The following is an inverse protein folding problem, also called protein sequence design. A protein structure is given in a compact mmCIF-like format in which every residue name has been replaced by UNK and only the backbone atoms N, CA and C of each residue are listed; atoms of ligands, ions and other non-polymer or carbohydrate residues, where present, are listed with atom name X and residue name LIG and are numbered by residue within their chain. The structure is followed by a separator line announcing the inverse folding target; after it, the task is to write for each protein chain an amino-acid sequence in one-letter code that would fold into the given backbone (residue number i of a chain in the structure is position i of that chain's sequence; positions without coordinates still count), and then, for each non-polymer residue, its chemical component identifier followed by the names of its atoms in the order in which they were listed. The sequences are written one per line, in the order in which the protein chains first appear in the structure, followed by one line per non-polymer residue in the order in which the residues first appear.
data_IF_102662341418
#
_entry.id   IF_102662341418
#
_cell.length_a   1.000
_cell.length_b   1.000
_cell.length_c   1.000
_cell.angle_alpha   90.00
_cell.angle_beta   90.00
_cell.angle_gamma   90.00
#
_symmetry.space_group_name_H-M   'P 1'
#
loop_
_entity.id
_entity.type
_entity.pdbx_description
1 polymer ?
#
# COMPACT_ATOMS: atom_id res chain seq x y z
N UNK A 1 -17.52 5.05 13.42
CA UNK A 1 -18.47 5.25 12.47
C UNK A 1 -18.97 6.46 12.56
N UNK A 2 -19.83 6.94 11.48
CA UNK A 2 -20.41 8.68 11.27
C UNK A 2 -21.35 8.75 12.72
N UNK A 3 -21.92 7.60 13.10
CA UNK A 3 -22.85 7.86 14.32
C UNK A 3 -21.90 8.09 15.48
N UNK A 4 -21.08 7.70 15.65
CA UNK A 4 -19.79 7.71 16.54
C UNK A 4 -19.24 9.14 16.76
N UNK A 5 -18.76 9.20 15.53
CA UNK A 5 -18.21 10.51 15.18
C UNK A 5 -19.29 11.84 15.64
N UNK A 6 -20.48 11.62 15.18
CA UNK A 6 -21.97 12.48 15.61
C UNK A 6 -22.13 12.75 16.93
N UNK A 7 -21.60 11.49 17.95
CA UNK A 7 -21.68 11.47 19.39
C UNK A 7 -21.32 12.35 20.03
N UNK A 8 -19.50 12.17 19.18
CA UNK A 8 -18.74 13.42 20.27
C UNK A 8 -19.07 14.32 19.75
N UNK A 9 -19.38 14.93 18.54
CA UNK A 9 -19.38 15.97 18.30
C UNK A 9 -20.54 16.67 17.23
N UNK A 10 -21.36 16.76 18.47
CA UNK A 10 -22.98 17.18 18.47
C UNK A 10 -23.29 18.76 18.01
N UNK A 11 -22.42 19.60 17.83
CA UNK A 11 -22.44 20.38 16.83
C UNK A 11 -22.39 20.86 15.43
N UNK A 12 -21.89 19.38 14.46
CA UNK A 12 -21.80 18.93 13.38
C UNK A 12 -22.72 18.03 12.73
N UNK A 13 -23.57 17.99 12.23
CA UNK A 13 -24.16 17.47 11.41
C UNK A 13 -23.60 15.97 10.68
N UNK A 14 -24.45 15.15 10.81
CA UNK A 14 -23.35 13.77 9.89
C UNK A 14 -23.04 14.19 8.75
N UNK A 15 -24.00 14.60 7.47
CA UNK A 15 -23.92 15.01 6.56
C UNK A 15 -22.71 15.51 6.53
N UNK A 16 -22.16 16.47 7.22
CA UNK A 16 -20.27 17.38 7.09
C UNK A 16 -19.56 16.40 7.48
N UNK A 17 -20.06 15.63 9.18
CA UNK A 17 -18.92 14.51 8.95
C UNK A 17 -18.97 13.76 8.28
N UNK A 18 -19.60 13.36 7.61
CA UNK A 18 -19.27 12.27 6.37
C UNK A 18 -18.64 12.66 5.34
N UNK A 19 -18.31 14.51 4.75
CA UNK A 19 -18.08 14.99 3.74
C UNK A 19 -16.68 15.37 4.25
N UNK A 20 -16.68 15.62 5.44
CA UNK A 20 -15.32 15.97 6.09
C UNK A 20 -14.35 14.45 5.98
N UNK A 21 -14.97 13.42 6.70
CA UNK A 21 -14.27 12.50 6.61
C UNK A 21 -13.40 12.01 5.24
N UNK A 22 -14.58 11.97 4.24
CA UNK A 22 -13.65 11.82 2.71
C UNK A 22 -12.71 12.35 2.64
N UNK A 23 -12.95 13.31 2.82
CA UNK A 23 -11.69 14.81 2.27
C UNK A 23 -10.86 14.38 3.25
N UNK A 24 -10.44 13.99 4.31
CA UNK A 24 -9.28 13.46 5.38
C UNK A 24 -9.12 12.42 4.45
N UNK A 25 -9.66 11.23 4.39
CA UNK A 25 -9.19 10.20 3.62
C UNK A 25 -8.80 10.22 2.36
N UNK A 26 -9.19 11.02 1.22
CA UNK A 26 -8.70 11.25 0.32
C UNK A 26 -7.26 12.14 0.52
N UNK A 27 -7.50 12.45 1.58
CA UNK A 27 -5.27 13.26 1.73
C UNK A 27 -4.83 12.10 2.77
N UNK A 28 -5.28 10.67 2.54
CA UNK A 28 -4.36 9.99 3.19
C UNK A 28 -4.12 9.69 4.64
N UNK A 29 -5.05 10.59 5.30
CA UNK A 29 -4.26 10.75 6.84
C UNK A 29 -5.27 9.54 7.31
N UNK A 30 -6.34 9.27 6.87
CA UNK A 30 -7.44 8.12 7.89
C UNK A 30 -7.72 7.11 6.65
N UNK A 31 -7.55 6.38 6.45
CA UNK A 31 -8.07 4.79 6.15
C UNK A 31 -9.93 4.47 6.25
N UNK A 32 -10.58 3.97 5.62
CA UNK A 32 -11.59 3.26 5.89
C UNK A 32 -11.72 2.03 5.35
N UNK A 33 -12.45 0.75 6.02
CA UNK A 33 -12.63 0.09 5.44
C UNK A 33 -14.74 -0.20 5.56
N UNK A 34 -14.89 -1.55 4.59
CA UNK A 34 -16.54 -1.40 4.87
C UNK A 34 -16.69 -2.59 5.88
N UNK A 35 -16.83 -2.47 7.15
CA UNK A 35 -17.96 -3.62 8.39
C UNK A 35 -18.87 -4.47 7.12
N UNK A 36 -18.77 -6.15 6.82
CA UNK A 36 -19.30 -6.74 6.86
C UNK A 36 -19.51 -6.65 5.10
N UNK A 37 -18.66 -6.48 4.30
CA UNK A 37 -18.45 -6.77 2.82
C UNK A 37 -19.23 -8.37 2.40
N UNK A 38 -19.17 -9.54 3.90
CA UNK A 38 -19.22 -10.93 3.15
C UNK A 38 -20.51 -10.59 3.52
N UNK A 39 -21.53 -9.56 3.23
CA UNK A 39 -23.32 -10.26 2.84
C UNK A 39 -23.75 -10.42 4.28
N UNK A 40 -23.11 -11.08 5.37
CA UNK A 40 -24.07 -11.41 6.58
C UNK A 40 -24.58 -10.24 7.23
N UNK A 41 -23.87 -9.28 7.24
CA UNK A 41 -24.38 -7.73 7.76
C UNK A 41 -25.51 -6.78 7.04
N UNK A 42 -26.59 -6.88 6.98
CA UNK A 42 -27.32 -5.65 6.21
C UNK A 42 -26.96 -4.16 6.23
N UNK A 43 -26.33 -4.05 7.46
CA UNK A 43 -25.55 -2.67 7.33
C UNK A 43 -24.00 -2.75 6.95
N UNK A 44 -23.65 -2.57 5.70
CA UNK A 44 -22.41 -1.58 5.23
C UNK A 44 -22.18 -0.26 5.88
N UNK A 45 -21.22 -0.80 6.72
CA UNK A 45 -20.86 0.89 7.64
C UNK A 45 -19.19 0.84 7.56
N UNK A 46 -18.76 2.60 7.02
CA UNK A 46 -17.63 2.70 6.77
C UNK A 46 -16.80 2.85 8.58
N UNK A 47 -16.38 2.02 8.57
CA UNK A 47 -14.87 2.44 9.66
C UNK A 47 -13.63 2.76 9.39
N UNK A 48 -13.59 4.03 9.84
CA UNK A 48 -12.98 4.88 9.62
C UNK A 48 -11.66 4.66 10.78
N UNK A 49 -10.19 4.68 10.26
CA UNK A 49 -9.37 4.21 11.10
C UNK A 49 -8.10 5.58 10.89
N UNK A 50 -7.17 5.35 12.36
CA UNK A 50 -6.15 6.49 12.07
C UNK A 50 -4.90 5.34 10.98
N UNK A 51 -4.52 5.98 9.73
CA UNK A 51 -3.78 5.14 9.21
C UNK A 51 -2.14 5.21 9.83
N UNK A 52 -1.58 4.53 9.62
CA UNK A 52 0.13 4.50 10.35
C UNK A 52 0.67 5.17 9.08
N UNK A 53 1.41 5.73 9.83
CA UNK A 53 2.41 6.62 9.05
C UNK A 53 3.34 6.23 7.53
N UNK A 54 4.49 5.30 8.09
CA UNK A 54 4.59 3.94 7.09
C UNK A 54 4.87 2.67 7.68
N UNK A 55 4.19 1.98 6.95
CA UNK A 55 3.95 2.26 5.15
C UNK A 55 2.32 2.19 5.65
N UNK A 56 2.11 3.64 4.94
CA UNK A 56 0.40 3.94 5.41
C UNK A 56 0.30 5.41 4.78
N UNK A 57 -0.09 6.23 5.28
CA UNK A 57 -0.27 7.93 5.27
C UNK A 57 0.77 8.66 4.34
N UNK A 58 2.42 8.14 4.51
CA UNK A 58 3.04 8.72 3.28
C UNK A 58 3.17 8.25 2.18
N UNK A 59 3.08 6.99 2.11
CA UNK A 59 2.79 6.60 0.59
C UNK A 59 1.55 6.93 -0.15
N UNK A 60 0.19 7.24 0.81
CA UNK A 60 -1.16 7.33 -0.05
C UNK A 60 -0.90 8.97 -0.32
N UNK A 61 0.14 9.35 0.53
CA UNK A 61 -0.43 11.40 0.23
C UNK A 61 0.71 11.41 -1.07
N UNK A 62 1.43 10.13 -1.43
CA UNK A 62 2.26 10.71 -2.49
C UNK A 62 1.64 9.58 -3.85
N UNK A 63 0.57 9.18 -3.67
CA UNK A 63 -0.26 8.11 -4.70
C UNK A 63 -1.39 9.36 -4.85
N UNK A 64 -1.66 10.21 -4.10
CA UNK A 64 -2.60 11.30 -5.08
C UNK A 64 -2.34 12.17 -5.78
N UNK A 65 -2.63 11.90 -6.88
CA UNK A 65 -2.11 12.88 -8.07
C UNK A 65 -2.15 14.58 -8.02
N UNK A 66 -3.63 14.91 -7.35
CA UNK A 66 -3.64 16.11 -7.00
C UNK A 66 -3.11 16.79 -5.93
N UNK A 67 -2.50 16.07 -4.93
CA UNK A 67 -2.09 16.38 -3.57
C UNK A 67 -1.05 16.65 -3.81
N UNK A 68 0.04 15.89 -4.68
CA UNK A 68 1.55 15.44 -4.49
C UNK A 68 2.03 16.62 -5.54
N UNK A 69 1.25 16.93 -6.87
CA UNK A 69 1.42 17.81 -7.94
C UNK A 69 1.58 19.27 -7.00
N UNK A 70 0.38 19.35 -6.15
CA UNK A 70 0.03 20.73 -5.61
C UNK A 70 0.88 21.01 -4.57
N UNK A 71 1.84 19.92 -3.68
CA UNK A 71 2.73 19.82 -2.37
C UNK A 71 3.91 18.76 -2.58
N UNK A 72 4.46 19.32 -3.73
CA UNK A 72 5.81 18.50 -4.17
C UNK A 72 6.59 18.83 -2.51
N UNK A 73 6.89 19.09 -2.08
CA UNK A 73 7.79 19.55 -0.85
C UNK A 73 7.01 18.29 -0.40
N UNK A 74 6.01 17.35 -0.12
CA UNK A 74 5.68 16.02 0.53
C UNK A 74 7.27 15.22 -0.07
N UNK A 75 7.56 15.03 -1.40
CA UNK A 75 8.32 14.12 -1.55
C UNK A 75 9.39 14.70 -0.81
N UNK A 76 9.88 15.76 -0.32
CA UNK A 76 11.63 15.37 0.57
C UNK A 76 11.00 15.21 1.88
N UNK A 77 10.06 15.45 2.19
CA UNK A 77 9.86 14.54 3.37
C UNK A 77 9.79 13.17 3.76
N UNK A 78 9.43 12.75 2.45
CA UNK A 78 8.64 11.26 2.08
C UNK A 78 10.14 10.95 2.01
N UNK A 79 11.16 11.30 1.46
CA UNK A 79 12.55 10.79 1.08
C UNK A 79 13.04 10.74 2.45
N UNK A 80 13.40 12.22 3.48
CA UNK A 80 13.89 12.14 4.78
C UNK A 80 13.80 10.95 5.82
N UNK A 81 12.20 10.64 5.69
CA UNK A 81 11.94 9.20 6.19
C UNK A 81 12.77 7.96 6.16
N UNK A 82 13.11 7.88 5.08
CA UNK A 82 14.13 6.79 4.42
C UNK A 82 15.15 6.80 5.01
N UNK A 83 15.78 7.83 6.09
CA UNK A 83 16.91 8.21 6.17
C UNK A 83 16.79 8.09 8.32
N UNK A 84 15.30 8.76 8.19
CA UNK A 84 15.54 8.44 9.34
C UNK A 84 15.74 7.16 10.98
N UNK A 85 16.91 7.49 11.85
CA UNK A 85 16.76 6.38 12.13
C UNK A 85 16.12 5.36 12.69
N UNK A 86 15.95 4.19 11.92
CA UNK A 86 15.39 3.02 12.61
C UNK A 86 16.07 2.34 13.48
N UNK A 87 17.23 2.84 14.18
CA UNK A 87 17.50 2.31 15.36
C UNK A 87 16.48 2.26 16.58
N UNK A 88 15.50 3.33 16.38
CA UNK A 88 14.12 3.18 17.40
C UNK A 88 13.36 2.16 17.19
N UNK A 89 13.02 2.13 15.63
CA UNK A 89 11.83 1.73 14.97
C UNK A 89 12.12 0.27 14.96
N UNK A 90 13.58 -0.21 14.38
CA UNK A 90 14.18 -1.66 14.57
C UNK A 90 13.74 -2.76 15.52
N UNK A 91 13.85 -1.95 16.82
CA UNK A 91 13.58 -2.56 17.98
C UNK A 91 12.04 -3.13 18.13
N UNK A 92 11.15 -2.00 17.33
CA UNK A 92 9.74 -2.63 17.16
C UNK A 92 9.46 -4.11 15.96
N UNK A 93 10.38 -3.94 15.23
CA UNK A 93 10.31 -4.99 13.97
C UNK A 93 10.77 -6.38 14.22
N UNK A 94 9.38 -7.36 13.96
CA UNK A 94 10.03 -8.79 14.87
C UNK A 94 11.30 -9.31 14.01
N UNK A 95 12.21 -10.12 14.71
CA UNK A 95 13.41 -10.50 13.80
C UNK A 95 12.54 -11.74 12.63
N UNK A 96 13.18 -11.21 11.30
CA UNK A 96 13.24 -11.98 10.08
C UNK A 96 11.77 -11.16 8.98
N UNK A 97 11.62 -9.45 9.82
CA UNK A 97 10.54 -8.81 8.82
C UNK A 97 11.79 -8.17 8.26
N UNK A 98 11.97 -7.93 6.78
CA UNK A 98 12.45 -6.79 6.13
C UNK A 98 11.94 -5.41 6.41
N UNK A 99 13.07 -4.50 6.86
CA UNK A 99 12.26 -3.53 7.62
C UNK A 99 10.91 -2.92 6.89
N UNK A 100 10.37 -2.23 8.03
CA UNK A 100 8.80 -2.18 7.97
C UNK A 100 7.70 -2.89 7.37
N UNK A 101 7.84 -4.54 7.93
CA UNK A 101 6.62 -5.09 7.31
C UNK A 101 6.68 -5.49 6.02
N UNK A 102 7.67 -5.55 5.12
CA UNK A 102 7.64 -5.94 3.91
C UNK A 102 8.46 -7.26 3.84
N UNK A 103 7.88 -8.23 2.96
CA UNK A 103 8.31 -9.19 2.44
C UNK A 103 8.89 -9.49 1.17
N UNK A 104 9.77 -10.17 0.73
CA UNK A 104 10.39 -10.12 -0.35
C UNK A 104 9.55 -11.45 -1.11
N UNK A 105 9.04 -11.90 -2.47
CA UNK A 105 8.60 -12.98 -2.39
C UNK A 105 9.07 -13.31 -3.92
N UNK A 106 9.78 -14.66 -4.09
CA UNK A 106 10.02 -14.82 -5.25
C UNK A 106 9.17 -14.79 -6.31
N UNK A 107 10.00 -14.66 -7.75
CA UNK A 107 9.38 -14.82 -9.00
C UNK A 107 8.33 -16.57 -8.67
N UNK A 108 7.27 -16.50 -8.76
CA UNK A 108 6.37 -17.61 -9.04
C UNK A 108 6.96 -18.97 -9.75
N UNK A 109 7.58 -18.75 -11.24
CA UNK A 109 8.10 -19.71 -12.11
C UNK A 109 9.26 -19.73 -11.58
N UNK A 110 9.96 -18.83 -11.09
CA UNK A 110 11.66 -19.34 -10.80
C UNK A 110 11.50 -20.27 -9.46
N UNK A 111 10.35 -20.60 -8.13
CA UNK A 111 10.10 -21.38 -7.89
C UNK A 111 9.69 -23.00 -8.15
N UNK A 112 10.98 -23.93 -7.97
CA UNK A 112 11.00 -25.45 -8.42
C UNK A 112 9.94 -26.16 -8.36
N UNK A 113 9.18 -27.33 -9.08
CA UNK A 113 7.94 -27.81 -8.64
C UNK A 113 7.52 -28.83 -7.73
N UNK A 114 8.87 -28.88 -7.50
CA UNK A 114 8.99 -29.68 -6.66
C UNK A 114 9.48 -29.22 -5.21
N UNK A 115 9.48 -28.26 -5.11
CA UNK A 115 9.55 -26.99 -3.75
C UNK A 115 8.27 -27.01 -2.74
N UNK A 116 9.15 -27.53 -1.65
CA UNK A 116 7.83 -27.36 -0.68
C UNK A 116 7.36 -26.07 0.01
N UNK A 117 7.35 -25.16 -1.01
CA UNK A 117 7.02 -23.81 -1.15
C UNK A 117 5.29 -23.72 -0.47
N UNK A 118 4.75 -22.58 0.64
CA UNK A 118 4.14 -22.24 0.96
C UNK A 118 2.92 -21.31 -0.01
N UNK A 119 1.91 -21.56 0.35
CA UNK A 119 0.62 -20.72 -0.79
C UNK A 119 0.93 -19.27 -0.58
N UNK A 120 1.35 -18.74 0.46
CA UNK A 120 1.70 -17.46 1.40
C UNK A 120 2.84 -17.22 0.21
N UNK A 121 3.77 -17.97 -0.78
CA UNK A 121 4.97 -17.67 -0.87
C UNK A 121 4.27 -17.13 -2.41
N UNK A 122 3.38 -17.79 -3.29
CA UNK A 122 3.02 -17.49 -4.52
C UNK A 122 1.98 -16.30 -4.37
N UNK A 123 2.59 -15.19 -4.84
CA UNK A 123 1.49 -14.32 -5.70
C UNK A 123 0.23 -14.93 -6.43
N UNK A 124 0.13 -15.37 -7.23
CA UNK A 124 -1.26 -15.88 -7.89
C UNK A 124 -2.25 -16.23 -6.40
N UNK A 125 -1.55 -17.27 -5.63
CA UNK A 125 -2.55 -17.41 -4.34
C UNK A 125 -3.10 -16.09 -3.50
N UNK A 126 -2.26 -15.32 -3.43
CA UNK A 126 -2.67 -13.98 -3.17
C UNK A 126 -4.21 -13.14 -3.84
N UNK A 127 -3.63 -12.64 -5.25
CA UNK A 127 -4.43 -12.09 -6.28
C UNK A 127 -6.21 -13.39 -6.71
N UNK A 128 -5.74 -14.67 -6.16
CA UNK A 128 -7.09 -15.37 -6.19
C UNK A 128 -7.68 -15.16 -5.41
N UNK A 129 -7.06 -15.48 -4.40
CA UNK A 129 -7.93 -15.06 -2.00
C UNK A 129 -8.43 -13.67 -2.76
N UNK A 130 -7.89 -12.27 -3.36
CA UNK A 130 -8.51 -11.03 -3.29
C UNK A 130 -9.03 -11.12 -4.75
N UNK A 131 -9.68 -12.01 -5.62
CA UNK A 131 -10.46 -11.77 -6.62
C UNK A 131 -11.70 -10.89 -6.33
N UNK A 132 -11.42 -9.98 -7.51
CA UNK A 132 -13.09 -8.89 -7.23
C UNK A 132 -12.58 -7.73 -5.97
N UNK A 133 -11.15 -7.50 -5.42
CA UNK A 133 -11.35 -6.69 -4.86
C UNK A 133 -9.33 -6.48 -5.01
N UNK A 134 -9.28 -6.43 -6.19
CA UNK A 134 -7.46 -6.12 -6.48
C UNK A 134 -7.88 -4.39 -7.10
N UNK A 135 -6.87 -3.51 -6.78
CA UNK A 135 -6.98 -2.38 -7.18
C UNK A 135 -5.40 -2.27 -7.70
N UNK A 136 -5.02 -1.42 -8.72
CA UNK A 136 -3.64 -0.45 -9.04
C UNK A 136 -3.50 0.70 -9.11
N UNK A 137 -2.26 1.03 -8.05
CA UNK A 137 -2.08 2.93 -8.42
C UNK A 137 -0.40 3.16 -8.92
N UNK A 138 -0.23 3.87 -8.92
CA UNK A 138 0.82 4.86 -9.11
C UNK A 138 2.00 4.36 -8.10
N UNK A 139 3.08 3.92 -8.38
CA UNK A 139 4.07 3.35 -7.05
C UNK A 139 4.70 4.63 -6.33
N UNK A 140 3.98 5.12 -5.36
CA UNK A 140 4.77 6.56 -4.10
C UNK A 140 6.44 6.63 -4.36
N UNK A 141 6.87 5.99 -3.88
CA UNK A 141 8.51 5.76 -4.01
C UNK A 141 9.05 6.52 -5.49
N UNK A 142 8.38 5.50 -6.70
CA UNK A 142 8.38 6.19 -8.16
C UNK A 142 8.36 7.61 -8.41
N UNK A 143 7.32 8.00 -7.74
CA UNK A 143 5.90 9.65 -7.89
C UNK A 143 7.54 10.54 -7.15
N UNK A 144 7.55 9.77 -5.78
CA UNK A 144 8.60 10.66 -5.49
C UNK A 144 9.95 11.43 -5.88
N UNK A 145 10.69 10.02 -6.24
CA UNK A 145 11.57 9.85 -7.01
C UNK A 145 11.30 11.06 -8.72
N UNK A 146 10.20 10.82 -9.21
CA UNK A 146 9.95 11.82 -10.22
C UNK A 146 10.29 13.62 -9.45
N UNK A 147 9.16 13.56 -8.53
CA UNK A 147 8.95 14.62 -8.11
C UNK A 147 10.19 15.74 -8.01
N UNK A 148 11.18 14.75 -7.19
CA UNK A 148 12.24 15.39 -6.56
C UNK A 148 13.23 15.82 -8.12
N UNK A 149 13.44 15.19 -8.86
CA UNK A 149 13.80 15.01 -10.45
C UNK A 149 15.15 13.95 -10.45
N UNK A 150 14.91 13.67 -9.37
CA UNK A 150 15.60 11.83 -9.08
C UNK A 150 15.37 10.54 -9.69
N UNK A 151 15.78 9.43 -10.00
CA UNK A 151 15.54 8.01 -9.66
C UNK A 151 15.53 7.40 -11.08
N UNK A 152 15.53 6.62 -11.80
CA UNK A 152 15.97 5.93 -13.22
C UNK A 152 14.72 4.64 -13.04
N UNK A 153 14.74 4.86 -14.56
CA UNK A 153 13.57 3.48 -15.28
C UNK A 153 12.13 4.10 -15.17
N UNK A 154 11.81 2.87 -15.23
CA UNK A 154 9.55 3.62 -15.40
C UNK A 154 9.24 3.95 -14.09
N UNK A 155 9.36 5.17 -13.82
CA UNK A 155 8.56 6.05 -12.72
C UNK A 155 7.32 6.59 -13.31
N UNK A 156 6.78 6.54 -14.04
CA UNK A 156 5.17 6.79 -14.47
C UNK A 156 4.73 5.59 -14.63
N UNK A 157 4.79 4.32 -14.34
CA UNK A 157 4.26 2.87 -14.42
C UNK A 157 3.33 2.84 -13.02
N UNK A 158 1.90 1.90 -13.37
CA UNK A 158 1.19 1.36 -12.07
C UNK A 158 1.79 0.11 -11.67
N UNK A 159 2.72 0.76 -10.36
CA UNK A 159 3.34 -0.77 -10.38
C UNK A 159 2.83 -1.15 -8.54
N UNK A 160 2.16 -0.46 -8.02
CA UNK A 160 1.49 -0.70 -6.59
C UNK A 160 0.21 -1.08 -6.77
N UNK A 161 0.24 -2.49 -6.11
CA UNK A 161 -1.17 -3.32 -6.05
C UNK A 161 -1.99 -3.17 -4.60
N UNK A 162 -3.03 -3.12 -4.40
CA UNK A 162 -4.31 -2.89 -3.51
C UNK A 162 -4.39 -4.06 -3.25
N UNK A 163 -4.91 -4.49 -2.37
CA UNK A 163 -5.67 -6.22 -2.52
C UNK A 163 -7.14 -5.78 -0.72
N UNK A 164 -7.77 -6.32 -1.30
CA UNK A 164 -8.79 -6.35 -0.38
C UNK A 164 -9.12 -5.13 0.01
N UNK A 165 -9.60 -4.42 1.49
CA UNK A 165 -10.03 -2.98 1.98
C UNK A 165 -9.46 -2.13 1.33
N UNK A 166 -7.60 -2.57 1.42
CA UNK A 166 -7.16 -1.15 0.48
C UNK A 166 -7.45 -0.97 -0.93
N UNK A 167 -7.34 -1.60 -1.91
CA UNK A 167 -7.90 -1.42 -2.72
C UNK A 167 -9.25 -0.52 -3.00
N UNK A 168 -10.18 -1.30 -2.00
CA UNK A 168 -11.83 -0.89 -2.39
C UNK A 168 -11.79 1.12 -1.70
N UNK A 169 -10.48 1.37 -0.81
CA UNK A 169 -10.32 2.49 -0.22
C UNK A 169 -9.34 3.60 -1.39
N UNK A 170 -8.81 3.02 -1.71
CA UNK A 170 -7.80 3.72 -3.07
C UNK A 170 -8.99 3.72 -4.21
N UNK A 171 -9.45 3.29 -4.89
CA UNK A 171 -10.66 3.50 -5.64
C UNK A 171 -11.96 4.43 -4.94
N UNK A 172 -12.27 4.33 -4.09
CA UNK A 172 -13.28 5.06 -3.77
C UNK A 172 -12.46 7.00 -3.32
N UNK A 173 -11.20 6.83 -3.29
CA UNK A 173 -10.59 8.20 -2.59
C UNK A 173 -9.64 8.63 -4.17
N UNK A 174 -10.09 7.73 -5.01
CA UNK A 174 -9.07 8.45 -6.22
C UNK A 174 -7.42 8.49 -6.39
N UNK A 175 -7.08 7.13 -5.53
CA UNK A 175 -5.84 7.00 -5.35
C UNK A 175 -5.30 5.83 -6.15
N UNK A 176 -6.21 5.22 -6.51
CA UNK A 176 -5.98 4.22 -7.58
C UNK A 176 -7.28 3.61 -8.26
N UNK A 177 -7.59 2.53 -9.40
CA UNK A 177 -8.33 1.67 -9.72
C UNK A 177 -8.26 0.39 -9.98
N UNK A 178 -9.62 0.16 -10.05
CA UNK A 178 -9.50 -1.45 -10.07
C UNK A 178 -8.86 -2.43 -11.17
N UNK A 179 -8.60 -3.81 -11.20
CA UNK A 179 -8.06 -4.40 -11.91
C UNK A 179 -8.73 -5.59 -11.55
N UNK A 180 -8.68 -6.21 -12.97
CA UNK A 180 -8.46 -8.11 -12.69
C UNK A 180 -7.17 -8.56 -12.32
N UNK A 181 -8.11 -10.06 -11.94
CA UNK A 181 -7.23 -11.01 -11.67
C UNK A 181 -5.79 -10.92 -12.96
N UNK A 182 -6.52 -11.37 -14.25
CA UNK A 182 -5.99 -11.19 -15.60
C UNK A 182 -4.22 -10.04 -15.49
N UNK A 183 -5.19 -8.92 -15.48
CA UNK A 183 -4.35 -7.55 -15.40
C UNK A 183 -3.28 -7.84 -14.42
N UNK A 184 -3.72 -8.05 -13.25
CA UNK A 184 -2.76 -8.24 -12.13
C UNK A 184 -1.65 -9.11 -12.29
N UNK A 185 -1.77 -10.25 -13.32
CA UNK A 185 -0.69 -11.30 -13.33
C UNK A 185 -0.10 -10.66 -14.59
N UNK A 186 -0.63 -9.60 -15.21
CA UNK A 186 0.24 -9.12 -16.22
C UNK A 186 1.39 -7.87 -15.94
N UNK A 187 1.07 -7.09 -15.05
CA UNK A 187 1.51 -6.36 -14.11
C UNK A 187 2.65 -7.19 -13.54
N UNK A 188 2.48 -8.53 -12.61
CA UNK A 188 3.22 -8.77 -12.22
C UNK A 188 4.34 -9.43 -13.61
N UNK A 189 4.13 -9.91 -14.09
CA UNK A 189 5.19 -10.24 -15.63
C UNK A 189 6.22 -8.97 -15.77
N UNK A 190 5.28 -8.32 -15.94
CA UNK A 190 6.13 -7.01 -16.81
C UNK A 190 6.75 -6.43 -15.57
N UNK A 191 6.77 -6.28 -14.50
CA UNK A 191 7.75 -6.62 -13.48
C UNK A 191 9.08 -7.34 -13.76
N UNK A 192 8.67 -8.60 -13.81
CA UNK A 192 9.48 -9.70 -13.67
C UNK A 192 10.30 -9.53 -15.33
N UNK A 193 9.74 -9.15 -16.04
CA UNK A 193 11.03 -9.02 -17.44
C UNK A 193 11.62 -7.60 -16.99
N UNK A 194 11.42 -6.82 -16.35
CA UNK A 194 11.95 -5.17 -16.12
C UNK A 194 12.87 -5.65 -15.07
N UNK A 195 12.99 -6.95 -14.15
CA UNK A 195 14.05 -6.87 -12.94
C UNK A 195 13.72 -6.34 -11.65
N UNK A 196 12.03 -6.35 -11.67
CA UNK A 196 11.53 -5.54 -10.26
C UNK A 196 11.44 -6.95 -9.38
N UNK A 197 11.62 -6.34 -7.82
CA UNK A 197 11.51 -7.30 -7.16
C UNK A 197 10.22 -6.97 -6.51
N UNK A 198 9.70 -8.14 -6.04
CA UNK A 198 7.96 -8.29 -5.89
C UNK A 198 8.31 -8.36 -3.73
N UNK A 199 7.21 -7.35 -3.29
CA UNK A 199 7.27 -7.66 -2.08
C UNK A 199 5.83 -7.61 -1.58
N UNK A 200 5.02 -8.49 -0.35
CA UNK A 200 4.16 -7.91 0.17
C UNK A 200 4.13 -7.42 1.21
N UNK A 201 3.10 -7.21 1.32
CA UNK A 201 3.07 -5.95 3.14
C UNK A 201 2.75 -7.23 4.03
N UNK A 202 3.07 -7.68 5.40
CA UNK A 202 2.97 -8.60 5.81
C UNK A 202 2.56 -7.94 7.47
N UNK A 203 1.98 -6.91 7.56
CA UNK A 203 1.72 -5.74 8.62
C UNK A 203 0.52 -6.57 9.70
N UNK A 204 -0.44 -7.30 8.80
CA UNK A 204 -1.50 -7.90 9.73
C UNK A 204 -1.83 -9.05 9.77
N UNK A 205 -0.18 -9.84 9.81
CA UNK A 205 -0.45 -11.30 10.19
C UNK A 205 -0.24 -12.21 8.90
N UNK A 206 -0.07 -13.64 9.10
CA UNK A 206 0.43 -14.75 8.39
C UNK A 206 -1.13 -14.92 6.56
N UNK A 207 -2.15 -14.22 7.23
CA UNK A 207 -3.21 -14.72 6.51
C UNK A 207 -3.82 -13.28 5.72
N UNK A 208 -2.95 -12.53 6.12
CA UNK A 208 -3.57 -10.85 5.34
C UNK A 208 -2.91 -10.32 4.78
N UNK A 209 -2.71 -9.55 3.76
CA UNK A 209 -1.93 -8.49 3.08
C UNK A 209 -2.79 -7.18 2.68
N UNK A 210 -2.24 -6.04 2.73
CA UNK A 210 -2.65 -5.10 1.96
C UNK A 210 -2.98 -4.76 0.50
N UNK A 211 -1.45 -5.12 0.21
CA UNK A 211 -0.66 -4.73 -0.77
C UNK A 211 0.21 -5.67 -1.80
N UNK A 212 0.97 -5.57 -2.96
CA UNK A 212 2.03 -6.57 -3.50
C UNK A 212 2.36 -5.24 -4.27
N UNK A 213 4.10 -5.09 -3.93
CA UNK A 213 4.89 -3.91 -4.52
C UNK A 213 5.63 -4.61 -5.46
N UNK A 214 5.77 -3.89 -6.70
CA UNK A 214 6.74 -4.22 -7.89
C UNK A 214 7.63 -3.50 -7.97
N UNK A 215 8.87 -3.57 -6.97
CA UNK A 215 10.31 -2.45 -6.76
C UNK A 215 11.42 -2.75 -7.86
N UNK A 216 11.62 -0.88 -8.17
CA UNK A 216 12.78 -1.22 -8.44
C UNK A 216 13.84 -0.56 -7.64
N UNK A 217 15.01 -1.39 -7.56
CA UNK A 217 15.84 -1.60 -6.49
C UNK A 217 16.43 -0.14 -6.00
N UNK A 218 16.60 0.61 -7.15
CA UNK A 218 17.32 2.17 -6.32
C UNK A 218 16.61 2.81 -6.25
N UNK A 219 15.35 2.36 -6.43
CA UNK A 219 14.02 3.31 -6.19
C UNK A 219 13.00 3.46 -5.12
N UNK A 220 12.51 2.41 -4.90
CA UNK A 220 11.78 1.55 -3.38
C UNK A 220 12.45 2.03 -2.13
N UNK A 221 11.53 2.82 -1.65
CA UNK A 221 12.02 3.85 -0.10
C UNK A 221 12.42 2.13 0.78
N UNK A 222 11.75 1.26 0.48
CA UNK A 222 11.75 -0.18 1.90
C UNK A 222 13.13 -0.97 1.29
N UNK A 223 13.47 -0.93 0.62
CA UNK A 223 14.55 -1.62 -0.84
C UNK A 223 16.11 -0.81 -0.65
N UNK A 224 15.85 0.48 -0.62
CA UNK A 224 16.97 1.46 -0.38
C UNK A 224 17.19 1.33 1.72
N UNK A 225 16.22 1.31 2.18
CA UNK A 225 16.77 1.93 3.45
C UNK A 225 17.16 -0.06 4.44
N UNK A 226 16.39 -1.52 3.32
CA UNK A 226 17.37 -1.90 3.99
C UNK A 226 18.91 -2.26 3.76
N UNK A 227 19.20 -1.88 2.70
CA UNK A 227 20.47 -1.26 1.45
C UNK A 227 21.62 -0.72 3.34
N UNK A 228 20.65 0.46 3.36
CA UNK A 228 21.41 1.50 4.16
C UNK A 228 21.73 0.70 5.53
N UNK A 229 20.98 0.07 6.26
CA UNK A 229 21.04 0.14 7.32
C UNK A 229 20.96 -2.01 7.85
N UNK A 230 21.83 -1.98 6.08
CA UNK A 230 22.31 -4.03 6.29
C UNK A 230 21.23 -4.68 7.10
N UNK A 231 20.05 -4.67 6.89
CA UNK A 231 19.09 -5.47 7.56
C UNK A 231 18.92 -6.03 6.68
N UNK A 232 18.54 -7.98 6.90
CA UNK A 232 17.98 -8.63 5.84
C UNK A 232 16.63 -8.33 5.73
#
# INVERSE_FOLDING_TARGET
SIEQLAEKNPQFDGAYLEKAMQAVSESGLVEFHWENLDGKNPNHEKRWVLDMFVPGSAEIMMINPEQSDMYPETADFFERMAYLPLAGITEMVPPGGAGIGMHVIPVEKAIPAESKSLPIEHLSHWLKKYEGHIGVSVCSCRKQQRIRGEGSGDIEGEWCIGVGDFADYCRETNHGRDITYEEAMEILQKAEDKGYVHQITNIDGENKIFGICNCAVGVCNALRTSQLFNTP
#
